data_IF_561007523407
#
_entry.id   IF_561007523407
#
_cell.length_a   1.000
_cell.length_b   1.000
_cell.length_c   1.000
_cell.angle_alpha   90.00
_cell.angle_beta   90.00
_cell.angle_gamma   90.00
#
_symmetry.space_group_name_H-M   'P 1'
#
loop_
_entity.id
_entity.type
_entity.pdbx_description
1 polymer ?
#
# COMPACT_ATOMS: atom_id res chain seq x y z
N UNK A 1 -4.88 -7.15 -8.82
CA UNK A 1 -5.26 -6.22 -7.62
C UNK A 1 -6.02 -4.90 -8.93
N UNK A 2 -6.68 -3.96 -8.50
CA UNK A 2 -6.99 -3.10 -8.93
C UNK A 2 -7.23 -3.09 -10.99
N UNK A 3 -7.68 -4.25 -10.86
CA UNK A 3 -7.90 -4.71 -12.63
C UNK A 3 -9.32 -3.86 -13.23
N UNK A 4 -10.44 -3.85 -12.39
CA UNK A 4 -11.44 -2.73 -12.82
C UNK A 4 -11.17 -0.82 -12.77
N UNK A 5 -10.08 -1.08 -12.03
CA UNK A 5 -9.67 0.29 -12.01
C UNK A 5 -9.34 0.75 -13.03
N UNK A 6 -8.13 0.09 -13.06
CA UNK A 6 -7.37 -0.25 -14.58
C UNK A 6 -8.39 -0.12 -15.83
N UNK A 7 -9.34 -0.23 -15.89
CA UNK A 7 -9.78 -0.93 -17.07
C UNK A 7 -11.24 0.08 -17.45
N UNK A 8 -11.32 1.18 -16.07
CA UNK A 8 -12.20 2.53 -15.91
C UNK A 8 -11.34 3.60 -16.40
N UNK A 9 -9.78 3.44 -16.21
CA UNK A 9 -8.97 4.58 -16.30
C UNK A 9 -9.37 5.24 -17.27
N UNK A 10 -9.72 6.38 -17.50
CA UNK A 10 -9.48 7.17 -19.05
C UNK A 10 -8.31 7.73 -18.55
N UNK A 11 -7.27 8.39 -20.13
CA UNK A 11 -5.99 8.76 -19.99
C UNK A 11 -5.36 8.14 -21.22
N UNK A 12 -4.23 8.63 -21.67
CA UNK A 12 -3.47 8.53 -22.81
C UNK A 12 -2.21 7.51 -22.20
N UNK A 13 -1.18 7.74 -23.43
CA UNK A 13 0.20 6.77 -22.88
C UNK A 13 -0.08 5.59 -22.31
N UNK A 14 0.58 5.39 -21.31
CA UNK A 14 0.57 4.19 -20.40
C UNK A 14 -0.89 2.93 -19.90
N UNK A 15 -1.72 4.84 -19.75
CA UNK A 15 -3.14 4.01 -18.89
C UNK A 15 -4.02 3.98 -20.03
N UNK A 16 -3.77 4.41 -21.27
CA UNK A 16 -4.28 4.02 -22.25
C UNK A 16 -3.65 2.56 -22.94
N UNK A 17 -2.93 2.34 -23.02
CA UNK A 17 -2.26 0.83 -23.19
C UNK A 17 -2.30 0.10 -22.00
N UNK A 18 -2.39 0.13 -20.38
CA UNK A 18 -2.98 -0.41 -19.75
C UNK A 18 -4.30 -0.69 -20.13
N UNK A 19 -5.17 -0.08 -20.10
CA UNK A 19 -6.41 -0.25 -20.22
C UNK A 19 -6.83 -1.60 -21.74
N UNK A 20 -5.85 -1.04 -22.84
CA UNK A 20 -5.91 -2.06 -24.29
C UNK A 20 -5.58 -3.49 -23.87
N UNK A 21 -4.17 -3.57 -22.66
CA UNK A 21 -3.83 -5.07 -22.39
C UNK A 21 -4.60 -6.14 -21.81
N UNK A 22 -5.45 -4.98 -20.90
CA UNK A 22 -6.47 -5.85 -20.23
C UNK A 22 -7.78 -6.30 -20.88
N UNK A 23 -8.13 -5.45 -21.79
CA UNK A 23 -9.44 -6.06 -22.66
C UNK A 23 -9.02 -6.87 -23.67
N UNK A 24 -7.60 -6.76 -24.59
CA UNK A 24 -7.16 -7.65 -25.29
C UNK A 24 -6.19 -9.35 -25.12
N UNK A 25 -6.31 -9.75 -23.71
CA UNK A 25 -5.62 -10.62 -23.13
C UNK A 25 -5.97 -11.37 -22.55
N UNK A 26 -6.17 -12.59 -23.19
CA UNK A 26 -6.57 -13.68 -22.81
C UNK A 26 -6.79 -14.62 -21.88
N UNK A 27 -5.35 -14.47 -20.97
CA UNK A 27 -4.98 -14.75 -19.84
C UNK A 27 -4.34 -13.86 -18.88
N UNK A 28 -3.74 -14.46 -17.87
CA UNK A 28 -3.02 -13.94 -16.88
C UNK A 28 -1.51 -13.58 -17.03
N UNK A 29 -1.23 -14.76 -18.13
CA UNK A 29 -0.33 -14.71 -18.16
C UNK A 29 0.20 -14.08 -19.52
N UNK A 30 -0.78 -13.77 -20.08
CA UNK A 30 -0.43 -13.18 -21.54
C UNK A 30 -0.23 -11.28 -20.86
N UNK A 31 -1.36 -10.93 -19.95
CA UNK A 31 -1.89 -9.58 -19.31
C UNK A 31 -0.57 -9.10 -19.16
N UNK A 32 0.40 -10.23 -18.00
CA UNK A 32 1.76 -10.27 -17.29
C UNK A 32 2.78 -9.48 -18.70
N UNK A 33 2.67 -10.54 -19.76
CA UNK A 33 3.14 -9.65 -20.91
C UNK A 33 3.05 -8.40 -21.50
N UNK A 34 2.05 -8.14 -21.54
CA UNK A 34 1.82 -7.23 -22.44
C UNK A 34 2.26 -5.79 -21.70
N UNK A 35 1.84 -6.15 -20.38
CA UNK A 35 1.67 -4.91 -19.46
C UNK A 35 3.44 -4.46 -19.19
N UNK A 36 4.38 -5.86 -19.65
CA UNK A 36 5.49 -5.78 -19.21
C UNK A 36 6.70 -5.59 -19.90
N UNK A 37 5.90 -5.59 -21.49
CA UNK A 37 6.29 -4.98 -22.67
C UNK A 37 6.25 -3.30 -22.53
N UNK A 38 4.83 -3.10 -22.34
CA UNK A 38 4.20 -1.34 -22.45
C UNK A 38 5.22 -0.63 -21.82
N UNK A 39 5.83 -1.34 -20.23
CA UNK A 39 6.02 -0.64 -19.51
C UNK A 39 7.96 -0.36 -19.74
N UNK A 40 8.44 -1.38 -20.66
CA UNK A 40 9.73 -1.10 -20.66
C UNK A 40 9.72 -0.04 -21.83
N UNK A 41 8.97 -0.03 -22.39
CA UNK A 41 9.03 1.29 -23.61
C UNK A 41 8.57 2.57 -23.27
N UNK A 42 7.92 2.42 -22.38
CA UNK A 42 6.59 3.89 -21.64
C UNK A 42 7.57 4.12 -20.77
N UNK A 43 7.14 6.11 -20.59
CA UNK A 43 7.24 6.90 -19.44
C UNK A 43 6.75 6.38 -18.43
N UNK A 44 7.74 5.26 -16.77
CA UNK A 44 7.46 4.66 -15.63
C UNK A 44 6.81 6.21 -15.10
N UNK A 45 7.73 7.31 -15.04
CA UNK A 45 7.77 8.48 -14.03
C UNK A 45 6.47 9.41 -14.17
N UNK A 46 5.39 9.63 -15.64
CA UNK A 46 4.61 10.40 -15.79
C UNK A 46 3.35 8.98 -15.51
N UNK A 47 3.37 7.89 -15.78
CA UNK A 47 2.38 6.87 -15.12
C UNK A 47 2.22 6.97 -13.93
N UNK A 48 3.66 6.69 -13.31
CA UNK A 48 3.40 7.11 -11.55
C UNK A 48 2.32 8.42 -11.17
N UNK A 49 2.74 9.81 -12.03
CA UNK A 49 2.43 10.68 -11.60
C UNK A 49 1.39 10.64 -11.74
N UNK A 50 0.52 10.31 -12.75
CA UNK A 50 -0.76 10.17 -13.46
C UNK A 50 -1.90 9.39 -12.70
N UNK A 51 -1.27 8.77 -11.65
CA UNK A 51 -2.29 7.54 -10.97
C UNK A 51 -2.01 8.28 -9.92
N UNK A 52 -1.07 8.98 -8.80
CA UNK A 52 -0.90 10.20 -8.03
C UNK A 52 -2.54 11.28 -8.09
N UNK A 53 -2.34 11.20 -9.32
CA UNK A 53 -3.51 12.46 -9.72
C UNK A 53 -4.81 12.24 -10.12
N UNK A 54 -4.72 10.63 -9.96
CA UNK A 54 -6.28 10.39 -9.64
C UNK A 54 -7.41 11.00 -8.59
N UNK A 55 -8.29 11.68 -9.50
CA UNK A 55 -9.61 12.34 -8.88
C UNK A 55 -9.72 11.57 -7.21
N UNK A 56 -9.76 10.42 -7.02
CA UNK A 56 -9.85 9.45 -5.79
C UNK A 56 -8.84 8.58 -5.97
N UNK A 57 -7.42 8.93 -5.26
CA UNK A 57 -6.30 8.14 -4.99
C UNK A 57 -6.17 7.26 -4.40
N UNK A 58 -7.45 6.88 -3.26
CA UNK A 58 -7.71 5.99 -2.37
C UNK A 58 -8.43 4.73 -2.99
N UNK A 59 -8.91 5.02 -4.14
CA UNK A 59 -9.37 4.18 -5.08
C UNK A 59 -8.43 2.71 -5.75
N UNK A 60 -6.69 3.21 -5.57
CA UNK A 60 -6.54 2.61 -5.71
C UNK A 60 -5.59 1.53 -5.07
N UNK A 61 -5.67 0.44 -4.85
CA UNK A 61 -5.60 -0.26 -3.54
C UNK A 61 -3.65 -0.14 -3.81
N UNK A 62 -3.18 -0.13 -2.61
CA UNK A 62 -1.77 -0.41 -2.47
C UNK A 62 -1.29 -1.61 -1.97
N UNK A 63 -0.78 -2.40 -3.32
CA UNK A 63 -0.50 -3.63 -3.18
C UNK A 63 0.57 -3.61 -1.79
N UNK A 64 -0.08 -5.27 -1.13
CA UNK A 64 0.32 -5.85 -0.07
C UNK A 64 1.68 -5.44 0.57
N UNK A 65 2.98 -6.03 -0.17
CA UNK A 65 4.00 -5.78 0.11
C UNK A 65 4.30 -4.06 0.24
N UNK A 66 3.79 -3.28 0.13
CA UNK A 66 4.20 -1.40 -0.19
C UNK A 66 3.30 -1.38 1.23
N UNK A 67 2.32 -1.32 1.62
CA UNK A 67 1.25 -1.20 2.89
C UNK A 67 2.07 -1.80 4.07
N UNK A 68 1.93 -3.01 4.17
CA UNK A 68 2.94 -3.56 5.24
C UNK A 68 4.12 -3.16 5.30
N UNK A 69 4.91 -2.62 4.39
CA UNK A 69 6.35 -2.02 4.58
C UNK A 69 6.78 -0.84 5.19
N UNK A 70 5.56 0.17 4.86
CA UNK A 70 5.15 1.57 5.08
C UNK A 70 4.81 1.92 7.03
N UNK A 71 3.68 0.73 6.78
CA UNK A 71 3.25 0.23 8.40
C UNK A 71 4.20 -0.08 9.09
N UNK A 72 5.02 -0.95 8.93
CA UNK A 72 6.26 -0.99 9.82
C UNK A 72 6.91 -0.29 9.56
N UNK A 73 7.65 0.83 8.98
CA UNK A 73 8.30 2.18 8.94
C UNK A 73 8.21 2.86 9.58
N UNK A 74 6.95 3.05 9.71
CA UNK A 74 5.85 4.25 10.97
C UNK A 74 6.47 3.69 11.85
N UNK A 75 5.99 2.81 12.08
CA UNK A 75 6.33 1.94 13.59
C UNK A 75 7.65 2.05 14.18
N UNK A 76 8.89 2.19 12.93
CA UNK A 76 10.00 2.02 13.36
C UNK A 76 10.43 3.67 13.80
N UNK A 77 9.99 4.61 13.13
CA UNK A 77 10.10 5.97 13.20
C UNK A 77 9.54 6.37 14.85
N UNK A 78 8.23 5.73 15.11
CA UNK A 78 7.42 6.06 16.30
C UNK A 78 8.46 5.77 17.80
N UNK A 79 8.85 4.87 17.22
CA UNK A 79 10.04 3.50 18.69
C UNK A 79 11.26 4.54 18.50
N UNK A 80 11.65 5.46 17.50
CA UNK A 80 12.69 6.27 17.64
C UNK A 80 12.78 7.39 18.28
N UNK A 81 11.29 8.05 17.89
CA UNK A 81 10.89 9.30 18.41
C UNK A 81 11.13 9.43 19.62
N UNK A 82 10.54 7.96 20.58
CA UNK A 82 10.47 7.84 22.02
C UNK A 82 11.78 7.65 22.32
N UNK A 83 12.61 7.21 21.69
CA UNK A 83 14.00 6.88 22.31
C UNK A 83 14.68 8.07 22.38
N UNK A 84 14.70 8.91 21.49
CA UNK A 84 14.87 10.22 21.14
C UNK A 84 14.58 11.63 22.20
N UNK A 85 13.59 10.90 22.74
CA UNK A 85 12.65 11.70 24.01
C UNK A 85 12.04 12.99 22.98
N UNK A 86 11.75 12.79 21.44
CA UNK A 86 11.06 14.11 20.36
C UNK A 86 9.71 13.79 20.87
N UNK A 87 9.47 12.77 21.15
CA UNK A 87 8.01 12.29 21.40
C UNK A 87 7.84 11.60 23.20
N UNK A 88 7.21 11.88 23.76
CA UNK A 88 6.59 10.89 25.20
C UNK A 88 5.63 9.91 24.83
N UNK A 89 6.45 8.92 25.44
CA UNK A 89 5.30 7.77 25.19
C UNK A 89 4.06 7.75 26.02
N UNK A 90 2.85 7.98 25.10
CA UNK A 90 1.88 7.84 26.11
C UNK A 90 1.34 6.87 27.12
N UNK A 91 1.88 7.05 28.62
CA UNK A 91 1.47 6.06 29.26
C UNK A 91 -0.09 5.89 29.38
N UNK A 92 0.12 4.41 28.99
CA UNK A 92 -1.86 3.74 29.20
C UNK A 92 -2.38 3.87 30.05
N UNK A 93 -3.34 4.48 30.39
CA UNK A 93 -4.12 5.38 31.62
C UNK A 93 -4.82 3.99 32.31
N UNK A 94 -4.60 2.75 31.59
CA UNK A 94 -5.65 2.00 32.10
C UNK A 94 -4.89 0.67 31.95
N UNK A 95 -4.11 0.21 33.43
CA UNK A 95 -3.03 -0.89 33.66
C UNK A 95 -4.16 -1.98 33.89
N UNK A 96 -3.53 -3.17 32.94
CA UNK A 96 -4.45 -4.28 32.99
C UNK A 96 -4.84 -4.88 34.15
N UNK A 97 -6.05 -5.21 34.76
CA UNK A 97 -6.68 -5.81 35.90
C UNK A 97 -5.80 -6.43 36.22
N UNK A 98 -5.42 -6.38 37.86
CA UNK A 98 -4.48 -6.86 38.25
C UNK A 98 -4.89 -8.18 38.84
N UNK A 99 -3.88 -9.26 38.28
CA UNK A 99 -3.98 -10.76 37.90
C UNK A 99 -4.33 -11.27 40.01
N UNK A 100 -5.92 -11.27 40.46
CA UNK A 100 -6.10 -11.79 41.88
C UNK A 100 -5.70 -13.16 41.88
N UNK A 101 -4.78 -13.45 41.84
CA UNK A 101 -4.21 -14.99 42.03
C UNK A 101 -4.08 -15.05 43.83
N UNK A 102 -5.14 -15.55 44.63
CA UNK A 102 -4.93 -15.52 46.12
C UNK A 102 -4.62 -17.19 46.16
N UNK A 103 -3.06 -17.44 46.02
CA UNK A 103 -2.48 -18.62 45.94
C UNK A 103 -1.08 -18.87 47.38
N UNK A 104 -0.92 -18.50 48.27
CA UNK A 104 -0.27 -18.72 49.35
C UNK A 104 -0.05 -18.38 50.32
N UNK A 105 -0.86 -18.66 51.75
CA UNK A 105 -1.14 -18.42 52.87
C UNK A 105 -0.79 -19.96 53.64
N UNK A 106 0.18 -20.37 54.37
CA UNK A 106 0.30 -21.07 55.06
C UNK A 106 -0.17 -22.53 55.34
#
# INVERSE_FOLDING_TARGET
ENLALFAGLEGTGLIAKFRQAISESADSAALGAALKEQLKGGNKAEFALDLLELEDPIALASPTYIRLGLSWLAQQLEHKQVELGIVRAVENPNPAPADDNPGMAA
#
